data_IF_304985474592
#
_entry.id   IF_304985474592
#
_cell.length_a   1.000
_cell.length_b   1.000
_cell.length_c   1.000
_cell.angle_alpha   90.00
_cell.angle_beta   90.00
_cell.angle_gamma   90.00
#
_symmetry.space_group_name_H-M   'P 1'
#
loop_
_entity.id
_entity.type
_entity.pdbx_description
1 polymer ?
#
# COMPACT_ATOMS: atom_id res chain seq x y z
N UNK A 1 12.18 13.20 13.47
CA UNK A 1 12.14 12.41 12.04
C UNK A 1 10.76 13.06 11.14
N UNK A 2 9.47 12.85 11.51
CA UNK A 2 8.51 13.51 10.76
C UNK A 2 8.78 14.70 10.03
N UNK A 3 9.67 15.66 10.64
CA UNK A 3 9.84 17.21 9.77
C UNK A 3 10.58 16.86 8.48
N UNK A 4 11.46 15.96 8.16
CA UNK A 4 11.85 15.74 7.43
C UNK A 4 11.52 14.74 5.81
N UNK A 5 10.22 14.45 6.47
CA UNK A 5 9.12 14.08 5.35
C UNK A 5 8.12 14.73 5.28
N UNK A 6 7.74 16.27 5.58
CA UNK A 6 7.45 16.72 5.29
C UNK A 6 5.93 17.07 6.38
N UNK A 7 6.04 15.94 7.00
CA UNK A 7 4.48 16.13 8.02
C UNK A 7 4.76 16.40 9.20
N UNK A 8 3.67 17.31 10.13
CA UNK A 8 3.84 17.74 11.17
C UNK A 8 3.46 16.43 12.05
N UNK A 9 3.78 16.57 13.42
CA UNK A 9 3.56 15.64 14.23
C UNK A 9 2.31 14.89 14.79
N UNK A 10 0.97 15.39 14.04
CA UNK A 10 -0.17 14.97 13.28
C UNK A 10 -0.32 13.72 12.61
N UNK A 11 0.95 13.86 11.63
CA UNK A 11 0.87 12.75 10.85
C UNK A 11 0.95 11.32 11.12
N UNK A 12 1.21 10.95 12.11
CA UNK A 12 1.98 9.89 13.10
C UNK A 12 0.60 9.09 13.25
N UNK A 13 -0.76 9.04 13.52
CA UNK A 13 -2.25 9.03 13.74
C UNK A 13 -2.44 8.28 11.95
N UNK A 14 -2.54 8.97 11.02
CA UNK A 14 -2.75 8.10 9.93
C UNK A 14 -1.35 7.13 9.63
N UNK A 15 -0.39 7.53 9.86
CA UNK A 15 0.68 6.45 9.75
C UNK A 15 0.54 5.81 10.27
N UNK A 16 0.59 5.50 11.79
CA UNK A 16 0.08 4.05 12.01
C UNK A 16 -1.39 3.86 11.65
N UNK A 17 -2.57 4.26 11.75
CA UNK A 17 -3.48 3.32 11.12
C UNK A 17 -3.44 2.87 9.84
N UNK A 18 -2.51 3.28 9.24
CA UNK A 18 -1.97 2.65 8.03
C UNK A 18 -2.04 1.09 7.79
N UNK A 19 -0.57 0.48 8.75
CA UNK A 19 -0.98 -0.53 9.51
C UNK A 19 -1.78 -1.39 9.48
N UNK A 20 -3.08 -0.97 10.24
CA UNK A 20 -4.32 -1.86 10.07
C UNK A 20 -4.98 -1.57 8.63
N UNK A 21 -5.02 -0.52 7.88
CA UNK A 21 -6.27 -0.43 7.06
C UNK A 21 -5.49 1.09 6.11
N UNK A 22 -5.00 0.95 5.12
CA UNK A 22 -4.48 1.78 4.00
C UNK A 22 -5.99 2.99 3.88
N UNK A 23 -7.37 2.08 3.90
CA UNK A 23 -8.52 2.89 3.14
C UNK A 23 -8.61 3.74 4.75
N UNK A 24 -8.73 3.44 6.06
CA UNK A 24 -9.42 3.98 7.37
C UNK A 24 -8.00 5.31 7.58
N UNK A 25 -6.38 4.87 7.02
CA UNK A 25 -5.76 5.88 7.22
C UNK A 25 -6.35 7.05 6.30
N UNK A 26 -6.32 6.81 4.97
CA UNK A 26 -6.54 8.10 4.10
C UNK A 26 -7.62 9.01 4.45
N UNK A 27 -8.78 8.30 5.15
CA UNK A 27 -9.43 9.41 5.99
C UNK A 27 -9.53 10.09 6.97
N UNK A 28 -8.19 8.99 8.10
CA UNK A 28 -7.47 9.87 9.04
C UNK A 28 -6.55 11.23 8.61
N UNK A 29 -6.39 10.66 7.15
CA UNK A 29 -5.61 12.50 7.31
C UNK A 29 -6.46 13.44 6.99
N UNK A 30 -7.45 13.33 6.81
CA UNK A 30 -8.28 14.86 7.64
C UNK A 30 -8.23 15.56 8.61
N UNK A 31 -7.63 15.09 9.70
CA UNK A 31 -6.53 15.63 11.15
C UNK A 31 -5.36 16.57 10.79
N UNK A 32 -4.80 16.18 9.33
CA UNK A 32 -3.67 16.97 8.95
C UNK A 32 -4.02 18.35 8.66
N UNK A 33 -3.93 19.00 8.66
CA UNK A 33 -4.52 21.00 8.84
C UNK A 33 -4.23 21.60 7.27
N UNK A 34 -2.78 21.15 6.33
CA UNK A 34 -2.63 21.19 5.31
C UNK A 34 -3.15 20.40 3.80
N UNK A 35 -3.24 20.94 2.99
CA UNK A 35 -3.53 20.07 1.70
C UNK A 35 -2.42 19.30 1.10
N UNK A 36 -1.03 20.18 1.24
CA UNK A 36 0.27 19.58 1.03
C UNK A 36 0.37 18.43 1.93
N UNK A 37 0.12 18.30 3.42
CA UNK A 37 1.09 17.65 4.49
C UNK A 37 -0.46 16.28 3.67
N UNK A 38 -1.67 16.21 3.85
CA UNK A 38 -2.70 15.15 3.67
C UNK A 38 -2.00 14.54 2.38
N UNK A 39 -1.62 15.36 1.28
CA UNK A 39 -1.29 14.63 -0.50
C UNK A 39 0.12 13.74 0.29
N UNK A 40 1.05 14.50 0.73
CA UNK A 40 2.54 13.40 1.31
C UNK A 40 1.92 12.04 2.00
N UNK A 41 0.89 12.69 2.97
CA UNK A 41 0.29 11.33 3.96
C UNK A 41 -0.27 10.21 2.95
N UNK A 42 -0.82 10.82 2.13
CA UNK A 42 -1.35 10.01 1.11
C UNK A 42 -0.97 9.13 0.19
N UNK A 43 0.08 9.86 -0.19
CA UNK A 43 1.68 8.97 -1.11
C UNK A 43 2.34 8.20 -0.10
N UNK A 44 2.64 8.64 0.96
CA UNK A 44 3.32 8.02 1.82
C UNK A 44 2.85 6.36 2.54
N UNK A 45 1.19 6.17 2.42
CA UNK A 45 0.41 5.35 2.91
C UNK A 45 0.24 4.55 1.67
N UNK A 46 -0.01 5.05 0.36
CA UNK A 46 -0.03 4.00 -0.58
C UNK A 46 1.20 3.13 -0.78
N UNK A 47 2.40 4.10 -0.78
CA UNK A 47 3.73 3.56 -1.60
C UNK A 47 4.29 2.79 -0.02
N UNK A 48 4.65 3.47 1.14
CA UNK A 48 5.20 3.30 2.15
C UNK A 48 4.61 2.15 3.15
N UNK A 49 3.59 1.92 3.18
CA UNK A 49 3.06 1.08 4.38
C UNK A 49 2.16 0.01 4.08
N UNK A 50 2.43 -1.14 4.12
CA UNK A 50 1.97 -2.33 3.90
C UNK A 50 0.75 -2.43 4.42
N UNK A 51 -0.69 -2.77 4.35
CA UNK A 51 -1.76 -3.16 5.17
C UNK A 51 -1.66 -4.61 5.91
N UNK A 52 -2.49 -4.67 7.05
CA UNK A 52 -2.68 -5.40 7.73
C UNK A 52 -2.45 -7.12 7.48
N UNK A 53 -3.13 -7.43 6.30
CA UNK A 53 -3.46 -8.55 5.74
C UNK A 53 -2.37 -9.05 5.11
N UNK A 54 -1.35 -8.14 4.50
CA UNK A 54 -0.46 -7.99 3.31
C UNK A 54 0.91 -8.45 4.72
N UNK A 55 1.14 -7.45 5.41
CA UNK A 55 2.07 -7.66 6.36
C UNK A 55 1.98 -8.98 7.12
N UNK A 56 1.03 -9.16 7.74
CA UNK A 56 0.52 -10.70 7.97
C UNK A 56 1.00 -11.80 6.95
N UNK A 57 0.79 -12.31 5.89
CA UNK A 57 1.36 -12.92 4.91
C UNK A 57 2.59 -12.30 5.09
N UNK A 58 2.94 -11.36 4.37
CA UNK A 58 4.79 -11.25 4.64
C UNK A 58 5.60 -11.95 5.79
N UNK A 59 4.79 -11.88 6.92
CA UNK A 59 5.45 -12.30 8.22
C UNK A 59 5.48 -13.85 8.01
N UNK A 60 4.44 -14.31 7.41
CA UNK A 60 4.33 -16.34 7.65
C UNK A 60 5.00 -16.61 6.48
N UNK A 61 5.45 -15.82 4.95
CA UNK A 61 6.01 -16.22 3.98
C UNK A 61 7.97 -16.19 4.28
N UNK A 62 8.18 -14.75 5.08
CA UNK A 62 9.36 -14.36 5.30
C UNK A 62 10.07 -15.52 6.12
N UNK A 63 9.16 -15.58 7.78
CA UNK A 63 9.39 -16.46 8.26
C UNK A 63 10.30 -17.83 8.21
N UNK A 64 9.52 -18.36 6.91
CA UNK A 64 9.96 -19.77 6.13
C UNK A 64 11.48 -19.86 5.26
N UNK A 65 11.82 -18.15 5.16
CA UNK A 65 13.16 -17.69 3.90
C UNK A 65 14.15 -17.14 5.33
N UNK A 66 15.26 -17.08 4.77
CA UNK A 66 16.58 -16.47 5.70
C UNK A 66 16.04 -15.19 6.11
N UNK A 67 16.79 -14.99 7.18
CA UNK A 67 16.89 -13.95 8.01
C UNK A 67 17.13 -12.48 6.92
N UNK A 68 18.36 -12.93 5.84
CA UNK A 68 18.14 -11.87 4.89
C UNK A 68 17.37 -11.43 3.92
N UNK A 69 16.55 -12.25 3.86
CA UNK A 69 15.64 -11.57 2.71
C UNK A 69 14.27 -10.86 3.75
N UNK A 70 14.44 -10.96 4.80
CA UNK A 70 13.39 -10.22 5.54
C UNK A 70 14.21 -8.94 6.18
N UNK A 71 15.40 -8.81 5.96
CA UNK A 71 15.46 -7.52 6.20
C UNK A 71 15.80 -6.47 5.17
N UNK A 72 16.07 -7.14 3.99
CA UNK A 72 15.84 -6.78 2.69
C UNK A 72 14.39 -6.60 2.55
N UNK A 73 13.36 -7.31 2.69
CA UNK A 73 12.05 -6.41 1.91
C UNK A 73 11.70 -5.13 3.35
N UNK A 74 12.30 -5.39 4.33
CA UNK A 74 11.69 -4.62 5.27
C UNK A 74 12.86 -2.99 5.43
N UNK A 75 13.55 -3.34 4.80
CA UNK A 75 14.87 -2.43 4.50
C UNK A 75 14.55 -1.27 3.60
N UNK A 76 13.93 -1.94 2.89
CA UNK A 76 13.63 -1.50 1.09
C UNK A 76 12.42 -0.93 1.58
N UNK A 77 11.46 -1.38 2.35
CA UNK A 77 10.05 -0.42 2.31
C UNK A 77 10.46 0.52 3.61
N UNK A 78 11.36 1.00 4.22
CA UNK A 78 11.61 1.79 5.38
C UNK A 78 12.71 2.73 4.64
N UNK A 79 13.93 2.15 3.65
CA UNK A 79 14.49 3.37 2.62
C UNK A 79 13.55 4.18 1.74
N UNK A 80 12.76 3.51 1.20
CA UNK A 80 12.11 4.20 0.40
C UNK A 80 10.98 4.97 0.91
N UNK A 81 10.22 4.68 1.98
CA UNK A 81 9.62 5.66 2.96
C UNK A 81 10.07 6.95 2.80
N UNK A 82 11.66 6.63 3.72
CA UNK A 82 12.17 8.19 3.85
C UNK A 82 12.49 8.76 2.59
N UNK A 83 12.69 8.46 1.65
CA UNK A 83 13.20 8.47 0.27
C UNK A 83 12.20 9.63 -0.44
N UNK A 84 11.11 8.67 -0.44
CA UNK A 84 10.01 9.44 -1.17
C UNK A 84 9.33 10.55 0.02
N UNK A 85 9.17 10.02 1.12
CA UNK A 85 8.76 11.79 2.01
C UNK A 85 9.73 12.49 1.68
N UNK A 86 11.17 12.37 2.25
CA UNK A 86 11.97 13.46 1.69
C UNK A 86 11.79 14.04 0.11
N UNK A 87 11.89 13.29 -0.83
CA UNK A 87 11.68 13.92 -2.31
C UNK A 87 10.45 14.51 -2.11
N UNK A 88 8.77 14.40 -1.78
CA UNK A 88 7.72 14.87 -1.34
C UNK A 88 7.85 15.72 -0.73
N UNK A 89 8.61 16.31 0.44
CA UNK A 89 8.51 17.36 0.96
C UNK A 89 9.48 18.38 0.46
N UNK A 90 10.44 18.26 -0.40
CA UNK A 90 11.29 19.57 -1.03
C UNK A 90 9.92 19.92 -2.21
N UNK A 91 9.78 18.58 -2.98
CA UNK A 91 9.04 19.00 -4.83
C UNK A 91 7.76 19.51 -4.54
N UNK A 92 6.69 19.26 -3.23
CA UNK A 92 5.46 19.92 -3.08
C UNK A 92 6.03 21.28 -2.39
N UNK A 93 5.26 22.42 -3.28
CA UNK A 93 5.21 23.42 -2.36
C UNK A 93 4.19 23.88 -1.51
N UNK A 94 4.47 24.48 -0.66
CA UNK A 94 3.39 24.86 0.22
C UNK A 94 3.73 25.19 1.72
N UNK A 95 3.45 25.95 2.74
CA UNK A 95 3.92 25.83 4.30
C UNK A 95 3.38 25.04 4.81
N UNK A 96 4.69 24.65 5.59
CA UNK A 96 3.91 23.93 6.79
C UNK A 96 3.42 24.18 7.82
N UNK A 97 2.37 23.58 8.27
CA UNK A 97 1.49 24.09 9.31
C UNK A 97 2.27 24.19 10.58
N UNK A 98 2.35 24.92 11.88
CA UNK A 98 2.89 24.77 12.97
C UNK A 98 2.02 24.14 13.68
N UNK A 99 3.22 22.94 14.56
CA UNK A 99 2.71 22.05 15.34
C UNK A 99 2.20 22.70 16.73
N UNK A 100 0.84 23.43 16.56
CA UNK A 100 0.00 23.68 17.45
C UNK A 100 -0.92 22.41 18.44
N UNK A 101 -0.38 21.66 19.03
CA UNK A 101 -1.24 20.37 19.89
C UNK A 101 -1.75 21.02 20.84
N UNK A 102 -3.10 21.66 21.65
CA UNK A 102 -3.32 22.11 22.63
C UNK A 102 -4.11 20.68 22.79
N UNK A 103 -3.11 19.98 24.32
CA UNK A 103 -3.30 18.88 25.10
C UNK A 103 -4.59 19.29 25.71
N UNK A 104 -5.73 18.31 25.47
CA UNK A 104 -6.97 18.63 26.59
C UNK A 104 -6.30 17.68 27.77
N UNK A 105 -7.05 18.47 29.09
CA UNK A 105 -6.79 18.17 30.22
C UNK A 105 -7.17 16.44 29.92
N UNK A 106 -6.06 15.53 30.40
CA UNK A 106 -6.56 14.10 30.76
C UNK A 106 -7.27 13.96 31.54
N UNK A 107 -8.68 13.82 30.97
CA UNK A 107 -9.35 13.10 31.76
C UNK A 107 -9.80 11.72 31.87
N UNK A 108 -10.14 11.01 32.83
CA UNK A 108 -10.52 9.37 32.81
C UNK A 108 -11.31 9.35 31.85
N UNK A 109 -11.21 8.21 30.99
CA UNK A 109 -12.18 7.40 30.08
C UNK A 109 -13.49 7.26 30.63
N UNK A 110 -14.54 7.85 30.40
CA UNK A 110 -16.29 6.87 30.68
C UNK A 110 -16.86 5.65 29.83
N UNK A 111 -15.99 4.63 29.66
CA UNK A 111 -16.37 3.35 29.21
C UNK A 111 -17.39 3.25 28.31
N UNK A 112 -18.11 3.97 28.81
CA UNK A 112 -19.57 4.22 28.20
C UNK A 112 -19.34 5.20 26.38
N UNK A 113 -19.09 5.95 27.05
CA UNK A 113 -18.44 7.06 26.33
C UNK A 113 -17.45 6.16 25.42
N UNK A 114 -16.77 5.81 25.28
CA UNK A 114 -15.45 5.27 24.52
C UNK A 114 -16.30 4.13 23.73
N UNK A 115 -17.34 3.24 24.06
CA UNK A 115 -17.92 2.34 23.68
C UNK A 115 -19.02 2.82 22.40
N UNK A 116 -19.64 3.61 23.08
CA UNK A 116 -20.53 4.77 22.24
C UNK A 116 -19.69 5.07 21.15
N UNK A 117 -18.61 5.73 20.92
CA UNK A 117 -17.74 6.49 20.17
C UNK A 117 -17.43 5.90 19.24
N UNK A 118 -16.45 4.42 19.29
CA UNK A 118 -16.48 3.64 18.63
C UNK A 118 -17.58 2.20 17.86
N UNK A 119 -18.46 2.84 18.24
CA UNK A 119 -19.51 1.79 17.50
C UNK A 119 -20.01 2.62 16.97
N UNK A 120 -19.98 4.14 16.83
CA UNK A 120 -20.21 5.29 16.11
C UNK A 120 -19.46 4.92 14.88
N UNK A 121 -18.03 5.22 14.95
CA UNK A 121 -17.04 5.13 14.18
C UNK A 121 -17.35 4.09 12.98
N UNK A 122 -17.31 2.86 13.91
CA UNK A 122 -17.61 1.31 12.96
C UNK A 122 -18.73 1.39 12.10
N UNK A 123 -19.87 1.97 12.66
CA UNK A 123 -21.12 1.98 11.77
C UNK A 123 -20.63 2.84 10.82
N UNK A 124 -20.47 3.94 10.99
CA UNK A 124 -20.04 5.23 9.67
C UNK A 124 -18.81 4.57 8.87
N UNK A 125 -18.33 3.61 9.53
CA UNK A 125 -17.16 3.45 8.35
C UNK A 125 -17.78 2.19 7.51
N UNK A 126 -18.60 1.26 7.82
CA UNK A 126 -19.02 -0.06 7.05
C UNK A 126 -20.06 0.20 6.59
N UNK A 127 -21.29 1.63 6.55
CA UNK A 127 -21.82 2.64 6.26
C UNK A 127 -20.92 3.30 4.52
N UNK A 128 -20.06 3.39 4.86
CA UNK A 128 -19.25 4.33 3.72
C UNK A 128 -18.23 3.26 2.93
N UNK A 129 -17.71 2.01 3.84
CA UNK A 129 -16.65 1.18 3.16
C UNK A 129 -17.52 0.25 2.32
N UNK A 130 -18.73 -0.24 2.94
CA UNK A 130 -19.49 -1.90 2.98
C UNK A 130 -20.27 -1.40 0.83
N UNK A 131 -20.56 -0.01 0.79
CA UNK A 131 -21.36 0.30 -0.74
C UNK A 131 -19.98 0.42 -1.54
N UNK A 132 -18.70 1.11 -1.47
CA UNK A 132 -17.78 1.04 -2.27
C UNK A 132 -17.17 -0.51 -2.39
N UNK A 133 -17.00 -1.41 -1.37
CA UNK A 133 -16.24 -2.65 -1.58
C UNK A 133 -16.87 -3.71 -2.53
N UNK A 134 -19.00 -3.25 -2.24
CA UNK A 134 -19.74 -4.06 -3.34
C UNK A 134 -19.94 -3.19 -5.06
N UNK A 135 -19.54 -1.97 -4.95
CA UNK A 135 -19.10 -1.18 -6.43
C UNK A 135 -18.02 -1.79 -6.93
N UNK A 136 -16.93 -1.99 -6.21
CA UNK A 136 -15.43 -2.56 -6.74
C UNK A 136 -16.05 -3.92 -7.11
N UNK A 137 -16.09 -4.78 -6.64
CA UNK A 137 -16.37 -5.88 -6.59
C UNK A 137 -17.48 -6.25 -7.62
N UNK A 138 -18.51 -5.41 -7.81
CA UNK A 138 -19.28 -5.99 -9.15
C UNK A 138 -18.81 -4.73 -10.53
N UNK A 139 -17.79 -3.91 -10.24
CA UNK A 139 -17.27 -3.20 -11.54
C UNK A 139 -16.06 -4.59 -12.07
N UNK A 140 -15.57 -4.90 -11.13
CA UNK A 140 -14.49 -5.96 -11.58
C UNK A 140 -15.43 -7.04 -12.13
N UNK A 141 -16.32 -8.04 -11.74
CA UNK A 141 -17.27 -8.57 -12.45
C UNK A 141 -17.69 -8.57 -13.38
N UNK A 142 -17.91 -7.12 -13.60
CA UNK A 142 -18.29 -6.98 -15.61
C UNK A 142 -16.79 -6.67 -15.97
N UNK A 143 -15.75 -6.29 -15.70
CA UNK A 143 -14.20 -6.02 -16.54
C UNK A 143 -14.05 -7.62 -16.95
N UNK A 144 -14.19 -8.92 -15.43
CA UNK A 144 -13.88 -10.26 -15.89
C UNK A 144 -14.89 -10.62 -17.00
N UNK A 145 -16.24 -10.58 -17.04
CA UNK A 145 -16.88 -10.98 -18.31
C UNK A 145 -17.07 -10.12 -19.48
N UNK A 146 -16.55 -8.69 -19.24
CA UNK A 146 -16.07 -8.44 -20.73
C UNK A 146 -14.69 -8.62 -21.33
N UNK A 147 -13.80 -9.12 -20.83
CA UNK A 147 -12.71 -10.56 -20.94
C UNK A 147 -11.55 -8.99 -20.75
N UNK A 148 -11.84 -7.85 -20.83
CA UNK A 148 -11.17 -6.89 -20.39
C UNK A 148 -10.12 -7.13 -19.28
N UNK A 149 -10.17 -8.04 -18.63
CA UNK A 149 -9.14 -8.47 -17.64
C UNK A 149 -8.11 -9.52 -19.00
N UNK A 150 -8.26 -10.13 -19.22
CA UNK A 150 -7.44 -11.25 -19.99
C UNK A 150 -7.06 -10.12 -21.17
N UNK A 151 -7.30 -8.80 -21.53
CA UNK A 151 -6.45 -7.46 -21.83
C UNK A 151 -5.28 -7.01 -21.65
N UNK A 152 -5.62 -6.93 -19.91
CA UNK A 152 -5.05 -5.84 -19.18
C UNK A 152 -3.79 -7.09 -18.94
N UNK A 153 -3.97 -8.41 -18.68
CA UNK A 153 -2.78 -9.50 -18.71
C UNK A 153 -2.37 -9.73 -19.92
N UNK A 154 -2.12 -9.76 -20.81
CA UNK A 154 -1.26 -9.43 -22.45
C UNK A 154 -0.88 -8.46 -22.20
N UNK A 155 -1.23 -6.96 -22.18
CA UNK A 155 -0.26 -5.76 -22.07
C UNK A 155 1.09 -6.35 -20.91
N UNK A 156 0.06 -6.66 -19.93
CA UNK A 156 0.97 -6.45 -18.46
C UNK A 156 2.33 -7.75 -18.35
N UNK A 157 2.22 -9.04 -19.13
CA UNK A 157 2.65 -9.83 -19.10
C UNK A 157 4.29 -9.49 -19.89
N UNK A 158 4.52 -8.49 -21.10
CA UNK A 158 5.54 -8.06 -21.36
C UNK A 158 6.84 -7.85 -20.64
N UNK A 159 5.94 -6.62 -19.56
CA UNK A 159 5.99 -6.16 -18.92
C UNK A 159 7.02 -6.70 -17.11
N UNK A 160 5.95 -7.68 -16.65
CA UNK A 160 6.01 -8.00 -15.40
C UNK A 160 7.69 -9.63 -16.03
N UNK A 161 7.47 -9.99 -17.01
CA UNK A 161 7.87 -11.53 -17.55
C UNK A 161 9.43 -10.53 -18.19
N UNK A 162 9.57 -9.76 -18.93
CA UNK A 162 10.61 -8.99 -19.35
C UNK A 162 11.69 -7.93 -18.27
N UNK A 163 10.67 -6.95 -17.36
CA UNK A 163 11.69 -6.34 -16.07
C UNK A 163 12.00 -7.09 -15.20
N UNK A 164 10.78 -7.56 -14.75
CA UNK A 164 11.08 -8.20 -13.22
C UNK A 164 11.52 -9.89 -13.06
N UNK A 165 11.69 -10.64 -14.36
CA UNK A 165 11.91 -12.34 -14.64
C UNK A 165 10.83 -12.89 -14.15
N UNK A 166 9.56 -12.82 -13.38
CA UNK A 166 8.90 -13.38 -13.36
C UNK A 166 7.96 -14.34 -14.06
N UNK A 167 7.95 -15.49 -13.01
CA UNK A 167 6.92 -16.82 -14.46
C UNK A 167 5.99 -16.12 -14.75
N UNK A 168 5.07 -16.32 -15.87
CA UNK A 168 3.93 -15.88 -16.51
C UNK A 168 2.65 -16.16 -15.24
N UNK A 169 2.85 -17.05 -14.52
CA UNK A 169 1.54 -17.06 -13.22
C UNK A 169 1.51 -15.99 -12.68
N UNK A 170 3.02 -15.52 -12.67
CA UNK A 170 3.08 -14.51 -11.16
C UNK A 170 2.10 -12.87 -12.23
N UNK A 171 1.62 -13.28 -13.20
CA UNK A 171 0.81 -12.48 -14.11
C UNK A 171 -0.73 -11.93 -13.51
N UNK A 172 -1.05 -13.22 -12.91
CA UNK A 172 -2.44 -13.42 -12.19
C UNK A 172 -2.16 -12.72 -10.76
N UNK A 173 -1.08 -12.80 -10.10
CA UNK A 173 -0.39 -12.31 -8.77
C UNK A 173 -1.04 -10.86 -8.97
N UNK A 174 -0.34 -10.07 -9.93
CA UNK A 174 -0.03 -8.85 -9.50
C UNK A 174 -1.56 -8.36 -10.35
N UNK A 175 -2.79 -9.00 -11.23
CA UNK A 175 -4.12 -8.62 -11.66
C UNK A 175 -4.56 -8.93 -9.82
N UNK A 176 -4.53 -10.31 -9.21
CA UNK A 176 -5.70 -10.22 -8.06
C UNK A 176 -4.96 -9.51 -7.33
N UNK A 177 -3.99 -8.84 -7.34
CA UNK A 177 -2.82 -7.77 -6.34
C UNK A 177 -4.21 -6.55 -6.37
N UNK A 178 -4.50 -5.83 -7.68
CA UNK A 178 -4.98 -5.05 -8.18
C UNK A 178 -6.31 -4.84 -7.62
N UNK A 179 -7.10 -6.18 -7.76
CA UNK A 179 -8.33 -5.88 -6.98
C UNK A 179 -8.69 -6.45 -5.73
N UNK A 180 -7.59 -7.06 -4.85
CA UNK A 180 -7.80 -7.27 -3.70
C UNK A 180 -6.52 -8.17 -2.95
N UNK A 181 -5.56 -6.89 -2.05
CA UNK A 181 -4.14 -7.36 -2.18
C UNK A 181 -3.96 -8.81 -1.52
N UNK A 182 -5.14 -9.18 -0.33
CA UNK A 182 -4.90 -10.40 0.13
C UNK A 182 -4.89 -11.59 -0.82
N UNK A 183 -5.70 -11.48 -1.98
CA UNK A 183 -6.14 -12.49 -2.87
C UNK A 183 -4.84 -12.89 -3.91
N UNK A 184 -4.10 -11.56 -3.67
CA UNK A 184 -2.22 -12.13 -4.77
C UNK A 184 -1.78 -12.17 -3.43
N UNK A 185 -2.07 -12.07 -2.30
CA UNK A 185 -0.77 -12.72 -1.83
C UNK A 185 -1.14 -14.07 -1.20
N UNK A 186 -2.52 -14.45 -1.12
CA UNK A 186 -2.96 -15.99 -1.16
C UNK A 186 -2.85 -17.00 -2.37
N UNK A 187 -2.47 -16.25 -3.57
CA UNK A 187 -2.15 -16.61 -4.82
C UNK A 187 0.09 -16.83 -4.57
N UNK A 188 0.16 -15.94 -4.13
CA UNK A 188 2.12 -15.99 -3.80
C UNK A 188 2.18 -17.12 -2.80
N UNK A 189 1.69 -17.43 -2.06
CA UNK A 189 1.55 -18.18 -0.90
C UNK A 189 1.59 -19.58 -1.59
N UNK A 190 0.28 -19.69 -2.17
CA UNK A 190 0.24 -21.13 -3.34
C UNK A 190 1.41 -21.41 -4.16
N UNK A 191 1.81 -20.43 -5.19
CA UNK A 191 3.07 -20.46 -5.86
C UNK A 191 4.53 -20.59 -4.94
N UNK A 192 4.69 -20.54 -4.24
CA UNK A 192 5.21 -20.75 -3.36
C UNK A 192 5.73 -22.24 -2.75
N UNK A 193 4.45 -22.33 -2.01
CA UNK A 193 4.72 -23.78 -1.61
C UNK A 193 4.68 -24.77 -3.12
N UNK A 194 3.60 -24.54 -3.85
CA UNK A 194 3.99 -25.56 -5.14
C UNK A 194 5.38 -25.47 -5.58
N UNK A 195 6.23 -24.63 -5.18
CA UNK A 195 8.05 -24.42 -5.76
C UNK A 195 7.88 -24.02 -7.06
N UNK A 196 6.90 -22.91 -7.58
CA UNK A 196 7.07 -22.40 -8.94
C UNK A 196 7.74 -21.21 -8.90
N UNK A 197 7.87 -20.45 -7.54
CA UNK A 197 8.36 -19.19 -7.60
C UNK A 197 10.41 -19.86 -6.81
N UNK A 198 10.94 -19.11 -7.46
CA UNK A 198 12.69 -19.02 -6.49
C UNK A 198 12.66 -18.04 -5.17
N UNK A 199 13.01 -18.38 -4.52
CA UNK A 199 13.07 -17.48 -3.10
C UNK A 199 13.23 -15.65 -3.40
N UNK A 200 14.41 -15.41 -4.58
CA UNK A 200 14.09 -14.70 -4.92
C UNK A 200 12.88 -13.72 -5.44
N UNK A 201 12.12 -14.51 -6.56
CA UNK A 201 10.99 -14.11 -6.93
C UNK A 201 9.68 -13.73 -6.05
N UNK A 202 10.04 -15.11 -4.99
CA UNK A 202 8.97 -14.55 -3.39
C UNK A 202 9.31 -13.00 -3.41
N UNK A 203 10.27 -12.95 -3.28
CA UNK A 203 10.90 -11.64 -2.29
C UNK A 203 9.78 -10.12 -2.90
N UNK A 204 10.86 -10.63 -4.51
CA UNK A 204 10.37 -9.52 -5.61
C UNK A 204 8.82 -9.56 -5.75
N UNK A 205 8.02 -10.74 -5.62
CA UNK A 205 6.40 -10.21 -5.53
C UNK A 205 6.08 -10.04 -4.27
N UNK A 206 6.30 -10.08 -2.92
CA UNK A 206 6.45 -9.29 -2.02
C UNK A 206 6.27 -7.82 -1.50
N UNK A 207 7.45 -7.39 -2.32
CA UNK A 207 7.91 -6.05 -2.41
C UNK A 207 6.52 -5.36 -3.73
N UNK A 208 6.87 -6.23 -4.77
CA UNK A 208 5.52 -5.96 -5.94
C UNK A 208 3.67 -5.41 -4.98
N UNK A 209 3.55 -6.67 -3.97
CA UNK A 209 2.42 -6.24 -3.62
C UNK A 209 2.24 -5.68 -2.52
N UNK A 210 3.61 -4.95 -1.80
CA UNK A 210 3.27 -3.94 -1.08
C UNK A 210 3.01 -2.55 -2.00
N UNK A 211 3.78 -2.17 -2.74
CA UNK A 211 3.78 -1.17 -3.58
C UNK A 211 3.36 -0.65 -4.65
N UNK A 212 2.65 -2.02 -5.36
CA UNK A 212 1.62 -1.95 -6.36
C UNK A 212 0.20 -1.42 -5.95
N UNK A 213 -0.23 -0.70 -6.78
CA UNK A 213 -1.37 -0.10 -6.38
C UNK A 213 -2.37 -0.17 -5.12
N UNK A 214 -3.09 1.16 -4.80
CA UNK A 214 -4.02 1.03 -3.45
C UNK A 214 -4.92 -0.10 -4.27
N UNK A 215 -5.83 -1.09 -3.06
CA UNK A 215 -6.86 -1.53 -3.14
C UNK A 215 -8.29 -0.75 -4.10
N UNK A 216 -8.60 -1.53 -4.87
CA UNK A 216 -9.97 -0.74 -5.32
C UNK A 216 -10.85 0.44 -4.18
N UNK A 217 -11.21 0.09 -2.89
CA UNK A 217 -11.63 0.57 -1.95
C UNK A 217 -10.77 1.60 -1.54
N UNK A 218 -9.37 2.03 -1.76
CA UNK A 218 -8.54 2.96 -1.00
C UNK A 218 -8.51 4.11 -2.11
N UNK A 219 -8.34 3.27 -3.94
CA UNK A 219 -8.66 4.12 -5.05
C UNK A 219 -9.94 4.77 -4.87
N UNK A 220 -10.87 4.14 -4.52
CA UNK A 220 -12.55 4.81 -4.38
C UNK A 220 -12.58 6.01 -3.44
N UNK A 221 -11.73 5.78 -2.24
CA UNK A 221 -12.06 6.59 -0.94
C UNK A 221 -10.78 8.04 -1.47
N UNK A 222 -10.06 7.94 -2.13
CA UNK A 222 -8.71 8.48 -2.38
C UNK A 222 -9.44 9.96 -3.48
N UNK A 223 -10.46 8.99 -4.11
CA UNK A 223 -11.33 10.12 -5.10
C UNK A 223 -12.19 10.42 -4.55
N UNK A 224 -12.33 10.30 -3.45
CA UNK A 224 -13.60 10.82 -2.46
C UNK A 224 -12.98 11.87 -2.01
N UNK A 225 -12.01 11.80 -1.22
CA UNK A 225 -11.51 12.75 -0.06
C UNK A 225 -10.28 13.87 -0.85
N UNK A 226 -9.70 13.14 -2.00
CA UNK A 226 -8.65 14.13 -3.02
C UNK A 226 -9.37 14.95 -4.02
N UNK A 227 -10.68 14.13 -4.70
CA UNK A 227 -10.68 14.55 -5.38
C UNK A 227 -10.40 14.45 -6.92
N UNK A 228 -10.65 14.07 -8.32
CA UNK A 228 -9.94 13.27 -9.26
C UNK A 228 -8.61 13.99 -9.94
N UNK A 229 -8.70 15.17 -9.79
CA UNK A 229 -7.29 15.84 -10.15
C UNK A 229 -5.91 15.57 -9.12
N UNK A 230 -6.21 15.24 -7.88
CA UNK A 230 -5.09 15.02 -7.02
C UNK A 230 -5.16 13.46 -6.91
N UNK A 231 -5.85 12.80 -7.10
CA UNK A 231 -6.12 11.18 -7.03
C UNK A 231 -5.31 10.42 -8.10
N UNK A 232 -5.48 11.18 -9.46
CA UNK A 232 -4.96 10.62 -10.63
C UNK A 232 -2.78 11.13 -10.86
N UNK A 233 -2.95 11.81 -10.49
CA UNK A 233 -1.18 11.54 -10.36
C UNK A 233 -0.62 10.69 -9.52
N UNK A 234 -1.07 10.59 -8.29
CA UNK A 234 -0.87 10.07 -7.54
C UNK A 234 -0.50 8.13 -7.63
N UNK A 235 -2.13 7.70 -8.31
CA UNK A 235 -2.60 6.51 -8.83
C UNK A 235 -1.05 6.41 -10.28
N UNK A 236 -1.19 7.35 -11.10
CA UNK A 236 0.12 7.42 -12.64
C UNK A 236 1.45 7.12 -11.75
N UNK A 237 1.66 7.90 -10.72
CA UNK A 237 2.95 7.71 -9.62
C UNK A 237 3.45 6.20 -9.67
N UNK A 238 2.87 5.81 -8.81
CA UNK A 238 2.71 4.30 -8.23
C UNK A 238 2.97 3.82 -8.49
N UNK A 239 2.18 3.48 -9.93
CA UNK A 239 2.43 1.96 -10.45
C UNK A 239 3.67 1.61 -11.11
N UNK A 240 4.49 2.44 -12.14
CA UNK A 240 5.63 2.89 -12.79
C UNK A 240 6.65 2.73 -11.65
N UNK A 241 6.40 3.44 -10.29
CA UNK A 241 7.63 3.27 -9.61
C UNK A 241 7.71 2.00 -8.88
N UNK A 242 5.97 1.20 -8.88
CA UNK A 242 6.61 0.04 -7.72
C UNK A 242 7.15 -1.03 -8.75
N UNK A 243 6.96 -0.91 -10.49
CA UNK A 243 7.78 -1.66 -11.36
C UNK A 243 9.00 -1.24 -11.17
N UNK A 244 9.61 -0.30 -11.45
CA UNK A 244 10.85 0.23 -11.25
C UNK A 244 11.69 -0.36 -10.10
N UNK A 245 11.35 -0.03 -8.61
CA UNK A 245 11.72 -0.60 -7.39
C UNK A 245 11.80 -2.17 -7.43
N UNK A 246 10.70 -2.81 -7.87
CA UNK A 246 10.60 -4.35 -8.19
C UNK A 246 11.81 -4.69 -9.04
N UNK A 247 12.62 -4.21 -10.37
CA UNK A 247 13.07 -4.13 -11.43
C UNK A 247 14.14 -4.18 -10.87
N UNK A 248 14.65 -3.08 -9.98
CA UNK A 248 15.82 -2.65 -9.04
C UNK A 248 16.12 -3.90 -8.73
N UNK A 249 15.31 -4.20 -7.28
CA UNK A 249 15.62 -5.23 -6.52
C UNK A 249 16.05 -6.43 -7.40
N UNK A 250 15.38 -6.95 -7.85
CA UNK A 250 15.38 -8.42 -8.89
C UNK A 250 17.06 -8.28 -9.54
N UNK A 251 17.32 -6.91 -9.97
CA UNK A 251 18.71 -6.68 -10.95
C UNK A 251 20.05 -7.05 -9.62
N UNK A 252 19.82 -5.95 -8.21
CA UNK A 252 20.35 -6.21 -7.32
C UNK A 252 20.50 -7.60 -6.76
N UNK A 253 19.16 -8.49 -6.47
CA UNK A 253 19.58 -9.78 -5.91
C UNK A 253 20.46 -10.81 -7.24
N UNK A 254 19.69 -10.74 -8.48
CA UNK A 254 20.89 -11.92 -9.31
C UNK A 254 21.71 -10.96 -9.26
N UNK A 255 22.27 -9.97 -9.65
CA UNK A 255 23.92 -9.67 -9.76
C UNK A 255 24.74 -9.73 -8.38
N UNK A 256 23.96 -9.99 -7.24
CA UNK A 256 24.86 -10.28 -5.83
C UNK A 256 24.52 -11.68 -5.80
N UNK A 257 23.70 -12.56 -6.27
CA UNK A 257 23.96 -14.31 -6.29
C UNK A 257 23.63 -14.59 -5.25
N UNK A 258 22.53 -13.69 -3.99
CA UNK A 258 21.92 -13.99 -3.13
C UNK A 258 20.55 -14.70 -3.23
N UNK A 259 21.10 -16.17 -3.03
CA UNK A 259 19.55 -16.84 -3.13
C UNK A 259 19.40 -16.79 -1.55
N UNK A 260 18.42 -16.52 -1.32
CA UNK A 260 17.75 -16.17 -0.08
C UNK A 260 17.09 -17.88 0.27
N UNK A 261 18.28 -18.86 0.42
CA UNK A 261 18.26 -20.42 1.30
C UNK A 261 17.73 -20.00 2.58
#
# INVERSE_FOLDING_TARGET
MFRKLGLNGKGVFPLVTGFSCVTMAILTTRVLDTKRERFIATLLLVLGIPCAPVLALMLVLLARMSLWASLTVFGVITVQTIVLGSVASKVLPGRRSDFILELPPIRMFRFGNLLRSTLRRMWWFTKEALPSFFLGALVLFLLDRAGLLRLLETVARPVLIGLLGLPPESVQVAIMTLIRKYSGAGLIKQLSEAGTLDNVQVVVSLLLLAFLSPCVNAVVVMFKERGVKRALPILAFVTPYALVVGAMVNLVCRMLGVSFK
#
